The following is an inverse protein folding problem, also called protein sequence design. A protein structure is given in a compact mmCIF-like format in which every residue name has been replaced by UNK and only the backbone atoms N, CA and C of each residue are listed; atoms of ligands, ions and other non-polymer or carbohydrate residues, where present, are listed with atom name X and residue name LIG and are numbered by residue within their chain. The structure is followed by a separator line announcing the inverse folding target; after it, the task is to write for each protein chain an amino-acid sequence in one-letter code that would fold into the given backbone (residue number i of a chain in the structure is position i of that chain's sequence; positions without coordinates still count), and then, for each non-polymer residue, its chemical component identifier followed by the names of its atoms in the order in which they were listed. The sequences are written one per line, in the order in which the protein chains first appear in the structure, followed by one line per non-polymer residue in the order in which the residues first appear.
data_IF_682042886597
#
_entry.id   IF_682042886597
#
_cell.length_a   1.000
_cell.length_b   1.000
_cell.length_c   1.000
_cell.angle_alpha   90.00
_cell.angle_beta   90.00
_cell.angle_gamma   90.00
#
_symmetry.space_group_name_H-M   'P 1'
#
loop_
_entity.id
_entity.type
_entity.pdbx_description
1 polymer ?
#
# COMPACT_ATOMS: atom_id res chain seq x y z
N UNK A 1 0.85 64.88 11.42
CA UNK A 1 0.32 63.72 11.30
C UNK A 1 0.48 63.04 12.66
N UNK A 2 -1.17 63.62 13.46
CA UNK A 2 -0.97 62.61 14.33
C UNK A 2 -1.41 61.52 14.59
N UNK A 3 -0.39 60.59 15.07
CA UNK A 3 -1.31 58.94 15.26
C UNK A 3 -2.03 59.10 16.38
N UNK A 4 -3.33 59.34 16.55
CA UNK A 4 -4.35 59.13 17.14
C UNK A 4 -3.77 57.75 18.23
N UNK A 5 -3.42 57.65 19.35
CA UNK A 5 -3.48 56.06 19.63
C UNK A 5 -4.58 55.52 20.06
N UNK A 6 -5.11 54.02 20.24
CA UNK A 6 -6.36 53.99 19.95
C UNK A 6 -6.90 53.92 21.41
N UNK A 7 -8.18 53.94 21.79
CA UNK A 7 -8.10 53.98 23.15
C UNK A 7 -8.37 53.21 23.85
N UNK A 8 -8.04 53.30 25.05
CA UNK A 8 -8.17 52.35 26.19
C UNK A 8 -9.29 51.02 25.93
N UNK A 9 -10.28 51.71 25.80
CA UNK A 9 -11.80 50.74 25.40
C UNK A 9 -11.09 49.42 23.99
N UNK A 10 -10.68 50.12 23.00
CA UNK A 10 -10.57 49.51 21.92
C UNK A 10 -9.45 48.32 22.09
N UNK A 11 -8.26 48.71 22.99
CA UNK A 11 -7.02 47.49 23.80
C UNK A 11 -8.35 46.16 24.43
N UNK A 12 -9.53 47.07 25.17
CA UNK A 12 -10.53 45.60 25.83
C UNK A 12 -10.53 45.18 24.87
N UNK A 13 -11.99 45.44 24.21
CA UNK A 13 -12.35 44.87 22.61
C UNK A 13 -11.27 44.06 22.13
N UNK A 14 -9.83 44.39 21.88
CA UNK A 14 -9.14 43.47 20.62
C UNK A 14 -8.33 42.11 21.80
N UNK A 15 -8.47 42.11 23.03
CA UNK A 15 -8.03 41.00 23.90
C UNK A 15 -9.24 40.25 24.19
N UNK A 16 -10.89 40.74 24.24
CA UNK A 16 -11.75 40.14 23.93
C UNK A 16 -11.80 39.10 23.09
N UNK A 17 -11.54 40.04 22.14
CA UNK A 17 -11.65 39.27 20.85
C UNK A 17 -10.55 38.04 20.13
N UNK A 18 -9.59 38.17 21.13
CA UNK A 18 -8.41 37.34 20.94
C UNK A 18 -8.58 36.14 21.66
N UNK A 19 -9.14 36.60 23.43
CA UNK A 19 -9.50 35.58 23.74
C UNK A 19 -10.86 34.26 23.16
N UNK A 20 -11.93 35.60 22.37
CA UNK A 20 -12.92 34.29 22.02
C UNK A 20 -12.22 33.45 20.68
N UNK A 21 -11.22 34.07 19.88
CA UNK A 21 -10.65 33.17 18.66
C UNK A 21 -10.28 31.85 19.42
N UNK A 22 -9.10 31.96 20.15
CA UNK A 22 -8.53 30.91 21.18
C UNK A 22 -9.49 29.72 21.95
N UNK A 23 -10.79 30.60 22.58
CA UNK A 23 -11.52 29.73 23.15
C UNK A 23 -12.13 28.86 21.98
N UNK A 24 -12.63 29.33 20.23
CA UNK A 24 -13.14 28.81 19.80
C UNK A 24 -12.46 27.81 19.02
N UNK A 25 -10.84 27.79 19.13
CA UNK A 25 -10.06 27.47 18.30
C UNK A 25 -10.12 25.98 19.16
N UNK A 26 -9.53 26.35 20.51
CA UNK A 26 -9.35 25.10 21.47
C UNK A 26 -10.82 24.11 21.60
N UNK A 27 -11.87 24.74 21.55
CA UNK A 27 -13.29 24.09 21.20
C UNK A 27 -13.11 23.02 19.94
N UNK A 28 -13.03 24.01 19.32
CA UNK A 28 -12.89 23.18 17.64
C UNK A 28 -12.09 21.62 17.69
N UNK A 29 -10.71 22.53 18.10
CA UNK A 29 -9.78 20.62 18.47
C UNK A 29 -10.00 19.84 19.29
N UNK A 30 -11.16 20.37 20.35
CA UNK A 30 -11.38 19.05 21.15
C UNK A 30 -12.97 18.53 20.83
N UNK A 31 -13.41 19.09 19.74
CA UNK A 31 -14.32 18.37 18.83
C UNK A 31 -13.63 17.57 17.86
N UNK A 32 -12.76 17.70 17.20
CA UNK A 32 -11.60 16.41 16.80
C UNK A 32 -11.29 15.38 17.33
N UNK A 33 -11.42 15.58 18.48
CA UNK A 33 -9.88 14.53 19.62
C UNK A 33 -11.65 13.81 20.01
N UNK A 34 -12.80 14.40 20.12
CA UNK A 34 -14.25 13.64 20.04
C UNK A 34 -14.40 12.22 19.63
N UNK A 35 -14.19 12.89 17.97
CA UNK A 35 -14.20 11.78 17.16
C UNK A 35 -13.22 10.79 16.90
N UNK A 36 -12.03 10.77 17.60
CA UNK A 36 -10.98 9.56 17.59
C UNK A 36 -10.97 8.54 18.61
N UNK A 37 -12.21 8.48 19.76
CA UNK A 37 -11.64 7.40 21.00
C UNK A 37 -13.10 7.28 20.95
N UNK A 38 -14.15 6.47 20.08
CA UNK A 38 -14.62 5.56 20.87
C UNK A 38 -14.41 4.30 19.82
N UNK A 39 -14.14 3.32 21.05
CA UNK A 39 -13.99 2.16 20.51
C UNK A 39 -15.50 1.20 20.58
N UNK A 40 -15.71 1.10 19.47
CA UNK A 40 -16.77 -0.13 18.97
C UNK A 40 -15.61 -0.59 18.30
N UNK A 41 -15.42 -2.25 18.73
CA UNK A 41 -15.36 -3.04 17.94
C UNK A 41 -16.51 -2.77 17.31
N UNK A 42 -15.92 -2.50 15.60
CA UNK A 42 -16.46 -2.79 14.67
C UNK A 42 -16.12 -3.97 14.23
N UNK A 43 -16.78 -5.11 14.32
CA UNK A 43 -16.66 -6.24 13.35
C UNK A 43 -16.47 -5.81 12.00
N UNK A 44 -15.38 -5.81 11.65
CA UNK A 44 -14.69 -6.13 10.59
C UNK A 44 -15.98 -6.63 9.47
N UNK A 45 -16.64 -5.98 9.75
CA UNK A 45 -17.28 -5.55 7.82
C UNK A 45 -16.73 -4.74 6.60
N UNK A 46 -15.08 -5.19 7.07
CA UNK A 46 -13.79 -4.35 6.28
C UNK A 46 -14.81 -5.23 4.69
N UNK A 47 -14.75 -4.27 3.66
CA UNK A 47 -14.79 -4.43 2.14
C UNK A 47 -13.80 -5.61 2.16
N UNK A 48 -14.06 -6.76 1.70
CA UNK A 48 -13.15 -7.73 1.60
C UNK A 48 -11.83 -7.16 0.60
N UNK A 49 -10.74 -7.32 0.29
CA UNK A 49 -9.72 -7.32 -0.11
C UNK A 49 -9.80 -7.71 -1.81
N UNK A 50 -10.89 -8.23 -1.85
CA UNK A 50 -11.44 -8.41 -3.10
C UNK A 50 -12.41 -7.77 -3.57
N UNK A 51 -13.35 -6.94 -2.75
CA UNK A 51 -14.28 -5.90 -3.39
C UNK A 51 -13.65 -4.76 -3.85
N UNK A 52 -12.80 -4.29 -2.68
CA UNK A 52 -11.49 -3.01 -3.13
C UNK A 52 -11.49 -3.48 -4.75
N UNK A 53 -10.31 -4.13 -4.49
CA UNK A 53 -9.66 -4.59 -6.55
C UNK A 53 -10.73 -4.05 -6.89
N UNK A 54 -11.70 -4.96 -7.23
CA UNK A 54 -12.84 -5.17 -8.08
C UNK A 54 -13.36 -3.62 -8.53
N UNK A 55 -13.45 -2.82 -7.84
CA UNK A 55 -13.82 -1.10 -7.69
C UNK A 55 -12.78 -0.38 -8.31
N UNK A 56 -11.32 -0.59 -8.06
CA UNK A 56 -10.21 -0.33 -8.62
C UNK A 56 -10.12 -0.88 -10.04
N UNK A 57 -10.36 -2.33 -10.08
CA UNK A 57 -10.30 -2.91 -11.86
C UNK A 57 -11.51 -1.88 -12.59
N UNK A 58 -12.81 -2.25 -12.37
CA UNK A 58 -13.79 -1.40 -12.74
C UNK A 58 -13.34 -0.22 -13.07
N UNK A 59 -12.72 0.94 -12.63
CA UNK A 59 -12.08 2.15 -12.73
C UNK A 59 -11.04 1.94 -13.81
N UNK A 60 -10.34 1.41 -13.59
CA UNK A 60 -9.46 1.00 -14.78
C UNK A 60 -9.77 0.48 -16.13
N UNK A 61 -10.42 0.14 -16.11
CA UNK A 61 -11.25 -0.60 -17.60
C UNK A 61 -12.14 0.14 -17.93
N UNK A 62 -12.92 0.87 -17.33
CA UNK A 62 -14.12 1.85 -17.93
C UNK A 62 -12.94 3.57 -18.61
N UNK A 63 -11.56 3.93 -17.85
CA UNK A 63 -10.20 4.47 -18.13
C UNK A 63 -9.76 4.21 -19.67
N UNK A 64 -9.49 2.86 -19.52
CA UNK A 64 -9.04 1.80 -20.95
C UNK A 64 -9.51 2.49 -21.96
N UNK A 65 -11.23 1.58 -21.38
CA UNK A 65 -11.86 2.00 -23.15
C UNK A 65 -12.12 3.17 -23.83
N UNK A 66 -11.91 4.12 -22.86
CA UNK A 66 -11.70 5.77 -23.72
C UNK A 66 -10.99 6.37 -24.11
N UNK A 67 -10.03 5.22 -23.87
CA UNK A 67 -8.40 5.45 -24.32
C UNK A 67 -8.02 5.09 -25.45
N UNK A 68 -8.90 4.23 -26.09
CA UNK A 68 -8.60 3.18 -27.53
C UNK A 68 -7.57 4.16 -28.76
N UNK A 69 -6.31 3.60 -29.55
CA UNK A 69 -5.98 3.74 -30.33
C UNK A 69 -4.40 4.12 -30.10
N UNK A 70 -3.39 3.75 -29.62
CA UNK A 70 -1.68 3.69 -29.40
C UNK A 70 -1.35 2.49 -28.51
N UNK A 71 0.02 2.25 -28.88
CA UNK A 71 0.78 1.14 -28.70
C UNK A 71 0.23 -0.01 -27.27
N UNK A 72 0.39 -0.95 -27.51
CA UNK A 72 -0.16 -2.06 -26.57
C UNK A 72 0.87 -2.36 -26.03
N UNK A 73 0.71 -2.27 -24.37
CA UNK A 73 1.68 -2.79 -23.48
C UNK A 73 1.79 -4.31 -23.57
N UNK A 74 3.35 -4.64 -24.38
CA UNK A 74 3.36 -6.18 -24.49
C UNK A 74 3.70 -6.42 -23.03
N UNK A 75 2.91 -7.91 -22.21
CA UNK A 75 3.22 -8.75 -20.87
C UNK A 75 4.38 -8.98 -21.22
N UNK A 76 4.84 -9.45 -22.01
CA UNK A 76 5.51 -10.29 -22.24
C UNK A 76 7.21 -9.50 -22.10
N UNK A 77 7.12 -8.16 -21.94
CA UNK A 77 8.23 -7.61 -21.90
C UNK A 77 8.53 -7.11 -20.32
N UNK A 78 7.37 -8.09 -19.35
CA UNK A 78 7.17 -8.14 -18.12
C UNK A 78 8.45 -9.21 -17.46
N UNK A 79 9.38 -8.87 -17.15
CA UNK A 79 10.77 -9.29 -16.57
C UNK A 79 9.92 -11.09 -16.04
N UNK A 80 10.13 -12.10 -16.44
CA UNK A 80 10.09 -13.41 -15.60
C UNK A 80 10.96 -14.07 -15.20
N UNK A 81 12.07 -13.26 -14.00
CA UNK A 81 12.97 -13.60 -13.91
C UNK A 81 13.28 -14.34 -12.70
N UNK A 82 13.95 -15.61 -12.43
CA UNK A 82 13.85 -16.28 -11.84
C UNK A 82 14.40 -15.98 -10.64
N UNK A 83 13.44 -15.72 -9.25
CA UNK A 83 13.73 -15.92 -7.90
C UNK A 83 14.84 -16.33 -7.84
N UNK A 84 16.10 -15.90 -7.10
CA UNK A 84 17.38 -16.80 -6.72
C UNK A 84 17.52 -16.39 -5.13
N UNK A 85 16.68 -17.34 -4.88
CA UNK A 85 16.61 -18.11 -3.39
C UNK A 85 17.28 -19.39 -3.17
N UNK A 86 18.12 -19.49 -1.81
CA UNK A 86 18.77 -20.40 -1.45
C UNK A 86 17.70 -21.34 -0.24
N UNK A 87 17.96 -22.82 -0.87
CA UNK A 87 17.33 -23.69 0.55
C UNK A 87 17.80 -23.89 1.42
N UNK A 88 17.01 -24.21 2.89
CA UNK A 88 17.37 -24.61 3.45
C UNK A 88 17.63 -26.28 3.59
N UNK A 89 18.76 -26.60 4.94
CA UNK A 89 18.90 -28.07 4.55
C UNK A 89 18.04 -28.88 5.41
N UNK A 90 17.04 -28.13 6.50
CA UNK A 90 16.34 -29.03 7.78
C UNK A 90 14.82 -28.16 7.11
N UNK A 91 13.63 -28.97 7.35
CA UNK A 91 12.40 -28.52 7.70
C UNK A 91 12.06 -28.73 9.06
N UNK A 92 12.63 -28.82 9.74
CA UNK A 92 12.40 -28.76 11.49
C UNK A 92 11.57 -27.92 12.35
N UNK A 93 10.66 -28.03 12.77
CA UNK A 93 9.81 -27.33 13.75
C UNK A 93 10.70 -25.56 13.85
N UNK A 94 11.82 -25.53 14.23
CA UNK A 94 12.47 -24.53 14.39
C UNK A 94 13.38 -23.91 13.44
N UNK A 95 13.46 -24.56 12.29
CA UNK A 95 14.11 -23.91 10.90
C UNK A 95 12.93 -23.39 10.36
N UNK A 96 11.56 -24.08 10.22
CA UNK A 96 10.16 -22.99 9.76
C UNK A 96 10.02 -22.06 10.78
N UNK A 97 10.00 -22.33 12.23
CA UNK A 97 9.63 -20.88 12.61
C UNK A 97 10.84 -19.54 12.22
N UNK A 98 12.00 -20.02 12.35
CA UNK A 98 13.17 -19.00 12.22
C UNK A 98 12.49 -18.55 10.82
N UNK A 99 12.57 -19.36 9.96
CA UNK A 99 11.84 -18.85 8.60
C UNK A 99 10.46 -17.58 8.50
N UNK A 100 9.63 -18.25 9.29
CA UNK A 100 8.24 -17.58 9.33
C UNK A 100 8.66 -16.12 10.32
N UNK A 101 9.63 -16.12 10.79
CA UNK A 101 9.80 -14.88 11.98
C UNK A 101 10.06 -13.58 10.83
N UNK A 102 11.42 -14.77 10.18
CA UNK A 102 12.16 -13.40 8.74
C UNK A 102 11.28 -13.58 7.92
N UNK A 103 10.26 -13.66 7.47
CA UNK A 103 8.73 -13.62 6.43
C UNK A 103 8.52 -12.59 7.08
N UNK A 104 7.83 -12.34 8.19
CA UNK A 104 7.15 -10.83 8.96
C UNK A 104 7.77 -9.87 9.07
N UNK A 105 9.25 -10.01 9.03
CA UNK A 105 10.21 -8.92 9.26
C UNK A 105 10.42 -8.50 7.86
N UNK A 106 10.40 -9.17 6.70
CA UNK A 106 10.41 -9.00 5.28
C UNK A 106 9.93 -8.14 4.89
N UNK A 107 8.14 -8.59 5.21
CA UNK A 107 7.10 -7.79 5.11
C UNK A 107 6.36 -7.08 5.45
N UNK A 108 6.84 -6.61 6.47
CA UNK A 108 6.77 -5.93 7.71
C UNK A 108 6.16 -4.49 7.09
N UNK A 109 6.58 -3.84 6.14
CA UNK A 109 6.20 -2.52 5.87
C UNK A 109 5.32 -2.65 4.36
N UNK A 110 4.88 -3.67 4.43
CA UNK A 110 3.46 -4.12 3.48
C UNK A 110 2.24 -3.39 4.35
N UNK A 111 2.35 -4.49 5.44
CA UNK A 111 1.17 -4.13 6.42
C UNK A 111 1.38 -2.58 6.91
N UNK A 112 1.68 -1.75 6.91
CA UNK A 112 1.82 -0.26 7.25
C UNK A 112 0.76 0.41 6.41
N UNK A 113 0.75 -0.39 5.16
CA UNK A 113 0.51 0.43 3.48
C UNK A 113 -1.24 0.60 3.62
N UNK A 114 -1.65 2.35 3.19
CA UNK A 114 -3.14 1.98 3.15
C UNK A 114 -4.36 1.87 1.98
N UNK A 115 -3.51 2.47 1.17
CA UNK A 115 -3.75 2.79 -0.42
C UNK A 115 -3.09 1.95 -1.59
N UNK A 116 -3.79 1.17 -2.08
CA UNK A 116 -3.91 0.54 -3.52
C UNK A 116 -2.91 1.72 -4.86
N UNK A 117 -1.64 1.21 -5.12
CA UNK A 117 -1.27 1.83 -6.03
C UNK A 117 -2.01 2.16 -7.49
N UNK A 118 -2.81 1.55 -8.08
CA UNK A 118 -3.73 1.57 -8.99
C UNK A 118 -4.67 2.90 -8.75
N UNK A 119 -5.15 2.39 -7.25
CA UNK A 119 -6.12 3.62 -7.01
C UNK A 119 -5.30 5.15 -7.09
N UNK A 120 -3.92 5.52 -6.30
CA UNK A 120 -3.15 6.51 -6.39
C UNK A 120 -3.13 7.02 -7.37
N UNK A 121 -2.76 6.04 -8.36
CA UNK A 121 -2.69 6.41 -10.18
C UNK A 121 -4.04 7.33 -10.75
N UNK A 122 -5.25 6.35 -10.10
CA UNK A 122 -6.45 7.20 -11.17
C UNK A 122 -6.58 8.63 -10.34
N UNK A 123 -6.15 8.25 -9.07
CA UNK A 123 -6.88 9.24 -8.21
C UNK A 123 -5.66 10.64 -8.86
N UNK A 124 -4.54 10.23 -9.35
CA UNK A 124 -3.14 11.68 -9.66
C UNK A 124 -4.32 12.15 -11.17
N UNK A 125 -4.55 10.97 -12.19
CA UNK A 125 -5.48 11.23 -13.16
C UNK A 125 -6.48 12.32 -13.15
N UNK A 126 -7.04 11.86 -12.30
CA UNK A 126 -8.55 13.08 -12.20
C UNK A 126 -8.13 14.13 -11.42
N UNK A 127 -7.10 14.40 -10.37
CA UNK A 127 -6.01 15.18 -10.14
C UNK A 127 -5.31 16.14 -10.90
N UNK A 128 -5.16 15.39 -11.48
CA UNK A 128 -3.76 16.17 -12.33
C UNK A 128 -3.06 16.56 -11.57
N UNK A 129 -2.49 15.70 -10.32
CA UNK A 129 -1.82 16.08 -9.15
C UNK A 129 -0.26 14.85 -9.61
N UNK A 130 0.85 15.92 -10.13
CA UNK A 130 2.09 15.05 -10.30
C UNK A 130 2.64 14.14 -8.89
N UNK A 131 2.39 14.96 -7.42
CA UNK A 131 3.06 14.77 -6.64
C UNK A 131 1.99 13.38 -6.23
N UNK A 132 1.18 12.77 -6.50
CA UNK A 132 0.58 11.69 -6.77
C UNK A 132 0.99 10.07 -7.42
N UNK A 133 1.17 11.19 -8.67
CA UNK A 133 1.86 10.17 -9.84
C UNK A 133 3.22 9.60 -9.26
N UNK A 134 4.36 10.85 -8.63
CA UNK A 134 6.08 10.23 -8.80
C UNK A 134 5.51 9.02 -6.87
N UNK A 135 4.45 9.76 -6.54
CA UNK A 135 4.14 8.86 -4.83
C UNK A 135 4.49 6.91 -5.35
N UNK A 136 3.93 7.01 -6.45
CA UNK A 136 4.23 5.45 -6.83
C UNK A 136 5.48 5.20 -6.86
N UNK A 137 6.57 5.90 -7.06
CA UNK A 137 8.30 5.40 -7.18
C UNK A 137 8.97 5.22 -5.81
N UNK A 138 7.96 5.66 -4.86
CA UNK A 138 8.15 4.99 -3.44
C UNK A 138 8.03 3.86 -2.92
N UNK A 139 6.28 3.22 -3.10
CA UNK A 139 5.87 2.16 -3.59
C UNK A 139 6.70 1.38 -4.16
N UNK A 140 7.38 1.51 -5.18
CA UNK A 140 8.71 1.04 -6.03
C UNK A 140 9.57 0.34 -5.10
N UNK A 141 10.14 1.66 -4.69
CA UNK A 141 11.63 1.50 -3.80
C UNK A 141 10.80 0.91 -2.53
N UNK A 142 9.88 0.33 -2.34
CA UNK A 142 9.68 -0.19 -0.51
C UNK A 142 9.34 -1.84 -1.48
N UNK A 143 8.72 -2.13 -2.35
CA UNK A 143 8.85 -3.64 -2.97
C UNK A 143 9.94 -3.73 -3.29
N UNK A 144 11.22 -3.29 -3.83
CA UNK A 144 12.57 -3.27 -3.99
C UNK A 144 13.13 -3.98 -3.00
N UNK A 145 12.79 -3.46 -1.36
CA UNK A 145 13.62 -3.53 -0.42
C UNK A 145 13.01 -4.51 0.14
N UNK A 146 12.00 -5.22 -0.26
CA UNK A 146 11.17 -6.41 0.42
C UNK A 146 11.69 -7.43 -0.94
N UNK A 147 11.93 -7.51 -2.32
CA UNK A 147 12.62 -8.44 -3.00
C UNK A 147 13.97 -8.57 -2.39
N UNK A 148 14.65 -7.71 -2.04
CA UNK A 148 15.93 -7.96 -1.49
C UNK A 148 16.44 -8.92 0.14
N UNK A 149 15.10 -8.28 0.97
CA UNK A 149 15.24 -9.24 1.94
C UNK A 149 14.63 -10.79 2.01
N UNK A 150 13.96 -11.14 0.74
CA UNK A 150 13.03 -12.07 0.83
C UNK A 150 14.04 -12.82 -0.05
N UNK A 151 14.89 -12.32 -1.18
CA UNK A 151 15.76 -13.54 -1.76
C UNK A 151 16.87 -13.47 -0.62
N UNK A 152 17.38 -13.18 0.38
CA UNK A 152 18.05 -13.60 1.50
C UNK A 152 17.70 -14.63 2.42
N UNK A 153 16.44 -14.34 2.10
CA UNK A 153 16.12 -15.46 3.52
C UNK A 153 16.23 -16.92 2.78
N UNK A 154 16.72 -18.01 3.37
CA UNK A 154 16.95 -19.41 3.26
C UNK A 154 16.00 -20.54 3.61
N UNK A 155 14.87 -20.94 2.38
CA UNK A 155 13.13 -20.92 2.44
C UNK A 155 13.27 -22.78 2.39
N UNK A 156 12.67 -23.73 3.78
CA UNK A 156 12.20 -24.95 3.71
C UNK A 156 12.04 -24.86 1.91
N UNK A 157 12.41 -26.57 1.35
CA UNK A 157 12.09 -26.81 0.80
C UNK A 157 10.62 -26.89 0.10
N UNK A 158 9.86 -27.06 1.07
CA UNK A 158 8.56 -27.35 0.99
C UNK A 158 7.69 -25.99 0.42
N UNK A 159 8.02 -24.91 0.81
CA UNK A 159 7.65 -23.51 1.05
C UNK A 159 8.50 -23.17 -0.57
N UNK A 160 9.43 -23.23 -0.76
CA UNK A 160 9.85 -22.74 -2.24
C UNK A 160 9.43 -22.91 -2.95
N UNK A 161 8.11 -22.89 -3.35
CA UNK A 161 7.62 -22.72 -4.73
C UNK A 161 6.39 -21.48 -4.88
N UNK A 162 6.21 -21.84 -3.45
CA UNK A 162 5.22 -20.53 -2.53
C UNK A 162 6.13 -19.02 -2.63
N UNK A 163 6.86 -19.20 -2.12
CA UNK A 163 8.47 -18.16 -1.71
C UNK A 163 9.00 -17.69 -3.40
N UNK A 164 8.91 -18.13 -4.31
CA UNK A 164 9.37 -17.87 -4.81
C UNK A 164 8.39 -17.17 -5.89
N UNK A 165 6.94 -17.78 -6.10
CA UNK A 165 6.08 -16.84 -6.87
C UNK A 165 5.55 -15.72 -6.13
N UNK A 166 5.90 -15.67 -4.58
CA UNK A 166 5.57 -14.18 -4.03
C UNK A 166 6.53 -13.35 -4.91
N UNK A 167 8.36 -13.65 -4.53
CA UNK A 167 8.98 -12.58 -5.05
C UNK A 167 8.88 -12.20 -6.72
N UNK A 168 8.42 -13.22 -7.55
CA UNK A 168 8.09 -12.66 -8.69
C UNK A 168 7.17 -11.94 -9.29
N UNK A 169 5.68 -12.11 -8.57
CA UNK A 169 4.81 -11.15 -8.20
C UNK A 169 5.28 -9.35 -7.66
N UNK A 170 6.15 -9.78 -6.84
CA UNK A 170 6.50 -8.30 -6.66
C UNK A 170 7.63 -7.68 -7.64
N UNK A 171 8.28 -8.30 -7.99
CA UNK A 171 9.46 -7.80 -9.30
C UNK A 171 8.44 -7.37 -10.30
N UNK A 172 6.71 -8.21 -11.28
CA UNK A 172 6.31 -7.89 -11.72
C UNK A 172 5.21 -6.29 -11.29
N UNK A 173 4.80 -6.41 -10.28
CA UNK A 173 4.53 -4.78 -9.25
C UNK A 173 5.65 -3.70 -9.49
N UNK A 174 6.74 -4.44 -9.16
CA UNK A 174 7.80 -3.57 -9.31
C UNK A 174 8.16 -2.60 -10.55
N UNK A 175 7.78 -3.52 -11.86
CA UNK A 175 8.15 -2.91 -13.31
C UNK A 175 6.96 -2.29 -14.05
N UNK A 176 5.90 -2.07 -13.07
CA UNK A 176 4.80 -1.79 -13.34
C UNK A 176 4.47 -0.83 -13.04
N UNK A 177 4.99 -0.50 -11.99
CA UNK A 177 4.99 0.98 -11.17
C UNK A 177 5.65 2.32 -12.21
N UNK A 178 6.53 1.78 -12.88
CA UNK A 178 7.32 2.76 -13.47
C UNK A 178 6.08 3.30 -14.87
N UNK A 179 5.61 2.50 -15.34
CA UNK A 179 4.50 3.12 -16.57
C UNK A 179 3.30 3.68 -15.94
N UNK A 180 2.84 3.35 -14.64
CA UNK A 180 1.56 3.70 -14.00
C UNK A 180 2.20 5.02 -13.49
N UNK A 181 3.48 5.52 -13.12
CA UNK A 181 3.57 6.68 -12.82
C UNK A 181 3.61 7.70 -13.66
N UNK A 182 3.56 7.33 -15.05
CA UNK A 182 3.63 8.37 -16.36
C UNK A 182 2.17 8.70 -16.81
N UNK A 183 1.39 8.27 -15.59
CA UNK A 183 -0.25 8.46 -16.09
C UNK A 183 -0.69 9.93 -16.64
N UNK A 184 0.12 11.06 -16.08
CA UNK A 184 -0.26 12.24 -16.63
C UNK A 184 0.50 12.24 -18.01
N UNK A 185 1.85 12.04 -18.55
CA UNK A 185 2.23 11.93 -19.71
C UNK A 185 1.94 10.81 -21.06
N UNK A 186 2.15 9.51 -20.29
CA UNK A 186 0.89 8.83 -20.74
C UNK A 186 0.16 7.84 -20.47
N UNK A 187 -0.87 8.27 -20.80
CA UNK A 187 -2.08 7.61 -19.58
C UNK A 187 -2.39 5.87 -20.55
N UNK A 188 -2.48 6.01 -21.74
CA UNK A 188 -2.73 4.84 -21.93
C UNK A 188 -1.69 3.92 -21.61
N UNK A 189 -0.76 4.01 -21.59
CA UNK A 189 0.81 3.37 -21.23
C UNK A 189 0.38 2.57 -19.70
N UNK A 190 -0.20 3.92 -18.62
CA UNK A 190 -0.45 3.79 -17.36
C UNK A 190 -1.63 2.74 -16.69
N UNK A 191 -2.70 3.09 -17.90
CA UNK A 191 -4.06 2.41 -17.51
C UNK A 191 -3.93 0.58 -17.96
N UNK A 192 -2.73 0.50 -18.86
CA UNK A 192 -3.06 -0.47 -19.28
C UNK A 192 -1.60 -1.46 -18.49
N UNK A 193 -0.66 -0.90 -17.97
CA UNK A 193 0.56 -1.34 -16.88
C UNK A 193 -0.62 -1.69 -15.34
N UNK A 194 -1.72 -0.62 -15.37
CA UNK A 194 -2.33 -0.29 -14.33
C UNK A 194 -3.34 -2.20 -13.89
N UNK A 195 -3.56 -2.71 -15.14
CA UNK A 195 -4.41 -3.47 -15.21
C UNK A 195 -3.85 -4.73 -14.78
N UNK A 196 -2.54 -5.13 -15.80
CA UNK A 196 -1.64 -6.09 -15.55
C UNK A 196 -1.00 -5.66 -13.71
N UNK A 197 -0.82 -4.74 -13.16
CA UNK A 197 -0.45 -4.68 -11.53
C UNK A 197 -1.39 -5.25 -10.59
N UNK A 198 -2.95 -4.89 -11.41
CA UNK A 198 -3.58 -5.45 -10.43
C UNK A 198 -3.77 -7.44 -10.66
N UNK A 199 -3.61 -7.81 -11.78
CA UNK A 199 -3.01 -9.47 -12.19
C UNK A 199 -2.14 -9.55 -10.74
N UNK A 200 -0.84 -9.11 -11.17
CA UNK A 200 0.37 -9.27 -10.50
C UNK A 200 -0.08 -9.28 -8.80
N UNK A 201 -0.67 -8.07 -7.98
CA UNK A 201 -1.10 -7.98 -6.85
C UNK A 201 -1.68 -8.87 -6.50
N UNK A 202 -3.17 -9.30 -7.01
CA UNK A 202 -4.07 -10.43 -6.70
C UNK A 202 -2.94 -11.94 -6.56
N UNK A 203 -2.04 -12.31 -7.51
CA UNK A 203 -1.12 -13.12 -7.54
C UNK A 203 -0.13 -13.22 -6.14
N UNK A 204 0.20 -12.09 -5.92
CA UNK A 204 1.20 -11.86 -4.57
C UNK A 204 0.11 -11.96 -3.07
N UNK A 205 -1.02 -11.58 -3.24
CA UNK A 205 -2.20 -12.30 -2.25
C UNK A 205 -2.32 -13.86 -2.30
N UNK A 206 -2.62 -14.06 -3.06
CA UNK A 206 -3.23 -15.74 -3.57
C UNK A 206 -1.11 -16.14 -2.55
N UNK A 207 -1.02 -16.02 -3.15
CA UNK A 207 0.68 -16.41 -2.50
C UNK A 207 0.69 -15.97 -0.70
N UNK A 208 0.59 -15.11 -0.28
CA UNK A 208 0.72 -14.50 0.91
C UNK A 208 0.08 -15.58 1.40
N UNK A 209 -1.39 -15.64 1.53
CA UNK A 209 -2.17 -16.74 1.64
C UNK A 209 -2.36 -18.01 1.87
N UNK A 210 -1.41 -18.68 0.80
CA UNK A 210 -0.61 -19.94 0.88
C UNK A 210 0.22 -20.22 1.92
N UNK A 211 1.42 -18.99 1.64
CA UNK A 211 2.14 -18.94 2.85
C UNK A 211 1.77 -19.23 3.97
N UNK A 212 0.77 -18.28 4.54
CA UNK A 212 0.04 -18.64 5.46
C UNK A 212 -0.50 -19.83 6.44
N UNK A 213 -1.29 -20.40 5.27
CA UNK A 213 -1.69 -21.82 5.20
C UNK A 213 -0.75 -22.83 5.71
N UNK A 214 0.67 -22.59 4.85
CA UNK A 214 2.04 -23.24 4.93
C UNK A 214 2.11 -23.22 6.36
N UNK A 215 2.12 -22.39 6.90
CA UNK A 215 2.41 -22.04 8.49
C UNK A 215 1.36 -22.56 9.60
N UNK A 216 0.36 -22.67 9.23
CA UNK A 216 -0.72 -23.42 9.85
C UNK A 216 -0.39 -24.89 9.70
N UNK A 217 -0.63 -24.96 8.92
CA UNK A 217 0.29 -27.07 8.52
C UNK A 217 0.95 -27.31 9.41
N UNK A 218 2.40 -26.67 9.76
CA UNK A 218 3.26 -26.41 10.00
C UNK A 218 2.84 -26.43 11.81
N UNK A 219 1.96 -26.36 12.16
CA UNK A 219 1.37 -25.96 14.12
C UNK A 219 2.50 -24.56 14.42
N UNK A 220 2.48 -23.76 12.98
CA UNK A 220 3.33 -22.75 13.63
C UNK A 220 1.38 -21.62 13.91
N UNK A 221 0.89 -21.18 14.97
CA UNK A 221 -0.08 -20.35 15.23
C UNK A 221 0.57 -19.44 15.50
N UNK A 222 1.18 -18.32 14.66
CA UNK A 222 0.97 -16.69 15.05
C UNK A 222 -0.52 -16.44 15.68
N UNK A 223 -0.03 -15.87 16.73
CA UNK A 223 -1.17 -14.86 17.17
C UNK A 223 -1.53 -13.44 16.09
N UNK A 224 -2.64 -13.18 16.21
CA UNK A 224 -3.15 -12.63 15.08
C UNK A 224 -2.37 -10.61 14.26
N UNK A 225 -1.73 -10.51 15.97
CA UNK A 225 -0.56 -9.62 15.71
C UNK A 225 1.21 -9.87 14.95
N UNK A 226 1.35 -11.03 14.68
CA UNK A 226 2.34 -11.30 14.17
C UNK A 226 2.12 -12.46 12.55
N UNK A 227 0.71 -12.63 12.45
CA UNK A 227 0.47 -13.00 11.16
C UNK A 227 1.10 -11.68 10.15
N UNK A 228 1.53 -12.07 8.78
CA UNK A 228 1.27 -11.37 7.66
C UNK A 228 0.15 -10.91 7.10
N UNK A 229 -0.20 -9.70 7.88
CA UNK A 229 -1.46 -9.41 7.55
C UNK A 229 -1.19 -8.13 6.58
N UNK A 230 -1.79 -8.63 5.11
CA UNK A 230 -2.43 -7.64 4.35
C UNK A 230 -3.06 -6.68 4.43
N UNK A 231 -2.51 -5.47 4.92
CA UNK A 231 -3.39 -3.95 4.81
C UNK A 231 -4.04 -3.40 4.24
N UNK A 232 -4.99 -3.03 3.52
CA UNK A 232 -5.56 -2.47 2.02
C UNK A 232 -6.35 -1.66 2.99
#
# INVERSE_FOLDING_TARGET
MAISLPSKRFWIFAIILIVVVVAMLWWLGRKSDELVDQGSIITATELTPEEKILNVQTLVIDRLSVARGLEEFDPASIPDDDAKVSTQTSENRESVSAYAALMTQALASYSQKQDNEAKIMVDALDTRNQAKALSLLSARTMYQGMVIKLESISVPPSALAIHKLMIISLKQMIYLLEPMSQILDEPVLALQASEKYLEANTQFFLTLNALNQYFRDQNLQFSDDNQIKATF
#
